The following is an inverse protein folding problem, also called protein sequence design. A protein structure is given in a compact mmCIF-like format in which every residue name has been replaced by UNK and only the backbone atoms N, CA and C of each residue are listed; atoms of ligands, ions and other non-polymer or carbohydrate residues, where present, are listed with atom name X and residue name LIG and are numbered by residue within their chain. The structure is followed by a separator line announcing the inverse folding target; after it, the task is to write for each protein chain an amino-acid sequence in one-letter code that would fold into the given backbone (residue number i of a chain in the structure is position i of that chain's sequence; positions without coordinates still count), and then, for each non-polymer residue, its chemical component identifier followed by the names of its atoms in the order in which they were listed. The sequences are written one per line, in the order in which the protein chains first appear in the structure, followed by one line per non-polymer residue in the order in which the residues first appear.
data_IF_269785137764
#
_entry.id   IF_269785137764
#
_cell.length_a   1.000
_cell.length_b   1.000
_cell.length_c   1.000
_cell.angle_alpha   90.00
_cell.angle_beta   90.00
_cell.angle_gamma   90.00
#
_symmetry.space_group_name_H-M   'P 1'
#
loop_
_entity.id
_entity.type
_entity.pdbx_description
1 polymer ?
#
# COMPACT_ATOMS: atom_id res chain seq x y z
N UNK A 1 11.62 -19.98 -24.32
CA UNK A 1 10.27 -19.83 -23.85
C UNK A 1 9.38 -18.08 -23.92
N UNK A 2 8.21 -18.21 -24.51
CA UNK A 2 7.55 -17.17 -24.86
C UNK A 2 7.38 -16.10 -23.73
N UNK A 3 7.73 -16.58 -22.56
CA UNK A 3 7.17 -15.77 -21.20
C UNK A 3 8.77 -15.50 -20.53
N UNK A 4 10.00 -15.65 -21.27
CA UNK A 4 11.28 -15.15 -20.83
C UNK A 4 11.30 -13.52 -21.87
N UNK A 5 11.18 -13.86 -23.08
CA UNK A 5 10.97 -12.65 -24.51
C UNK A 5 9.67 -11.64 -23.80
N UNK A 6 8.17 -12.15 -22.88
CA UNK A 6 7.36 -11.29 -22.70
C UNK A 6 8.10 -10.29 -21.40
N UNK A 7 8.81 -11.06 -20.90
CA UNK A 7 9.03 -10.16 -19.51
C UNK A 7 10.30 -9.38 -19.92
N UNK A 8 11.21 -9.51 -21.10
CA UNK A 8 12.58 -8.61 -21.53
C UNK A 8 11.69 -7.51 -22.06
N UNK A 9 10.42 -7.85 -23.09
CA UNK A 9 9.74 -6.61 -23.94
C UNK A 9 9.12 -5.61 -22.88
N UNK A 10 8.26 -6.40 -21.75
CA UNK A 10 7.87 -5.40 -20.47
C UNK A 10 9.14 -4.65 -19.59
N UNK A 11 9.97 -5.25 -19.44
CA UNK A 11 11.22 -4.15 -19.13
C UNK A 11 11.57 -3.23 -19.81
N UNK A 12 11.49 -3.30 -21.58
CA UNK A 12 11.95 -2.43 -22.51
C UNK A 12 10.86 -1.02 -22.31
N UNK A 13 9.17 -1.99 -21.90
CA UNK A 13 8.26 -0.84 -22.03
C UNK A 13 8.36 -0.22 -20.95
N UNK A 14 8.90 -0.79 -19.71
CA UNK A 14 9.04 -0.13 -18.58
C UNK A 14 10.24 1.33 -18.52
N UNK A 15 11.14 0.83 -19.14
CA UNK A 15 12.48 2.07 -19.12
C UNK A 15 12.59 2.82 -20.00
N UNK A 16 11.03 2.66 -20.56
CA UNK A 16 10.72 4.00 -21.81
C UNK A 16 10.04 5.15 -21.38
N UNK A 17 9.20 4.24 -19.88
CA UNK A 17 8.75 5.42 -19.18
C UNK A 17 9.59 6.71 -18.64
N UNK A 18 8.98 7.94 -19.00
CA UNK A 18 9.53 8.96 -18.21
C UNK A 18 8.85 9.87 -17.09
N UNK A 19 9.21 9.52 -15.53
CA UNK A 19 8.69 9.98 -14.53
C UNK A 19 9.37 11.07 -14.68
N UNK A 20 9.07 12.34 -14.37
CA UNK A 20 9.40 13.66 -13.71
C UNK A 20 9.59 13.98 -12.09
N UNK A 21 8.73 13.15 -11.81
CA UNK A 21 9.06 13.13 -10.17
C UNK A 21 9.78 12.00 -9.60
N UNK A 22 10.97 12.95 -9.09
CA UNK A 22 12.56 11.73 -8.59
C UNK A 22 11.77 10.96 -7.88
N UNK A 23 10.70 11.04 -6.69
CA UNK A 23 10.53 10.68 -5.43
C UNK A 23 10.02 9.61 -5.58
N UNK A 24 8.49 9.80 -6.53
CA UNK A 24 7.91 8.65 -6.95
C UNK A 24 8.48 7.45 -8.21
N UNK A 25 9.69 8.23 -8.84
CA UNK A 25 10.82 7.02 -9.99
C UNK A 25 11.10 6.25 -8.40
N UNK A 26 12.09 7.00 -7.84
CA UNK A 26 12.93 6.40 -6.41
C UNK A 26 11.93 4.89 -5.91
N UNK A 27 10.70 5.31 -5.48
CA UNK A 27 9.75 4.33 -4.64
C UNK A 27 9.06 3.02 -6.09
N UNK A 28 8.95 3.47 -7.47
CA UNK A 28 8.43 2.36 -8.07
C UNK A 28 9.43 1.69 -8.53
N UNK A 29 10.91 2.29 -8.84
CA UNK A 29 12.06 1.55 -9.26
C UNK A 29 12.56 0.27 -7.78
N UNK A 30 12.08 1.03 -7.16
CA UNK A 30 12.12 -0.05 -5.86
C UNK A 30 11.67 -1.21 -5.44
N UNK A 31 9.86 -0.09 -5.91
CA UNK A 31 9.34 -1.51 -6.17
C UNK A 31 9.47 -3.46 -7.03
N UNK A 32 9.66 -2.28 -7.95
CA UNK A 32 10.53 -3.14 -9.26
C UNK A 32 11.49 -4.23 -8.81
N UNK A 33 12.71 -3.34 -8.34
CA UNK A 33 13.85 -4.31 -7.97
C UNK A 33 13.57 -5.83 -7.01
N UNK A 34 12.85 -5.04 -5.63
CA UNK A 34 11.81 -6.12 -4.69
C UNK A 34 10.79 -6.85 -5.74
N UNK A 35 10.62 -7.11 -6.72
CA UNK A 35 9.34 -7.81 -7.37
C UNK A 35 10.77 -8.76 -7.60
N UNK A 36 11.94 -8.80 -8.52
CA UNK A 36 12.32 -9.39 -8.93
C UNK A 36 13.56 -10.10 -7.43
N UNK A 37 13.29 -10.00 -6.06
CA UNK A 37 14.32 -10.78 -5.14
C UNK A 37 13.26 -11.50 -4.20
N UNK A 38 14.24 -12.44 -3.65
CA UNK A 38 13.45 -12.93 -2.59
C UNK A 38 13.12 -12.65 -1.31
N UNK A 39 11.71 -12.66 -0.57
CA UNK A 39 11.43 -11.67 -0.03
C UNK A 39 9.90 -12.63 0.90
N UNK A 40 10.17 -11.97 2.22
CA UNK A 40 8.92 -12.59 2.91
C UNK A 40 7.56 -11.88 2.71
N UNK A 41 6.72 -12.63 1.73
CA UNK A 41 5.47 -12.23 1.04
C UNK A 41 4.37 -12.38 1.91
N UNK A 42 4.59 -13.66 3.07
CA UNK A 42 3.33 -13.25 4.49
C UNK A 42 3.62 -12.05 5.15
N UNK A 43 4.68 -11.70 5.78
CA UNK A 43 5.22 -10.32 6.22
C UNK A 43 4.95 -9.00 5.43
N UNK A 44 4.86 -8.77 3.76
CA UNK A 44 4.33 -7.79 3.32
C UNK A 44 2.99 -7.93 2.87
N UNK A 45 2.21 -9.19 3.24
CA UNK A 45 0.64 -9.06 3.04
C UNK A 45 0.09 -8.20 4.74
N UNK A 46 1.06 -8.69 6.12
CA UNK A 46 0.31 -8.19 6.82
C UNK A 46 0.76 -6.25 6.99
N UNK A 47 2.04 -5.93 6.23
CA UNK A 47 1.74 -4.67 6.07
C UNK A 47 1.20 -4.29 4.92
N UNK A 48 0.58 -4.65 4.08
CA UNK A 48 -0.39 -4.39 3.51
C UNK A 48 -1.95 -4.29 3.80
N UNK A 49 -2.31 -5.66 4.64
CA UNK A 49 -3.32 -5.72 5.55
C UNK A 49 -3.64 -4.26 6.63
N UNK A 50 -2.17 -3.91 7.21
CA UNK A 50 -2.39 -2.78 8.10
C UNK A 50 -2.71 -1.39 7.58
N UNK A 51 -1.88 -1.33 6.58
CA UNK A 51 -2.48 -0.34 5.31
C UNK A 51 -3.69 0.03 5.19
N UNK A 52 -4.53 -1.07 4.99
CA UNK A 52 -6.01 -1.04 4.42
C UNK A 52 -6.72 -0.56 5.73
N UNK A 53 -6.18 -1.31 7.38
CA UNK A 53 -6.67 -0.27 8.32
C UNK A 53 -6.54 0.92 8.72
N UNK A 54 -5.47 1.17 8.50
CA UNK A 54 -5.11 2.53 8.54
C UNK A 54 -6.19 3.49 7.55
N UNK A 55 -6.41 3.11 6.34
CA UNK A 55 -7.27 3.52 5.70
C UNK A 55 -8.66 3.53 6.04
N UNK A 56 -9.23 2.55 6.55
CA UNK A 56 -10.25 2.56 6.90
C UNK A 56 -10.48 3.30 8.04
N UNK A 57 -9.77 3.50 9.35
CA UNK A 57 -9.48 4.92 9.96
C UNK A 57 -9.58 5.83 9.42
N UNK A 58 -8.42 6.32 8.45
CA UNK A 58 -8.94 7.43 8.32
C UNK A 58 -10.39 8.04 7.24
N UNK A 59 -10.59 7.14 6.97
CA UNK A 59 -12.21 7.09 6.35
C UNK A 59 -13.56 6.41 7.07
N UNK A 60 -12.87 6.41 8.36
CA UNK A 60 -14.56 6.17 8.99
C UNK A 60 -15.09 5.28 8.29
N UNK A 61 -14.52 4.25 8.04
CA UNK A 61 -15.32 2.80 7.73
C UNK A 61 -14.41 1.62 8.21
N UNK A 62 -15.77 0.86 8.88
CA UNK A 62 -15.78 -0.34 9.92
C UNK A 62 -14.77 -1.15 9.25
N UNK A 63 -13.68 -1.76 10.03
CA UNK A 63 -12.32 -2.87 9.83
C UNK A 63 -13.57 -4.29 9.57
N UNK A 64 -12.97 -5.03 8.87
CA UNK A 64 -13.86 -6.63 8.58
C UNK A 64 -13.38 -6.68 10.58
N UNK A 65 -14.00 -8.32 10.84
CA UNK A 65 -14.40 -8.87 12.14
C UNK A 65 -12.80 -9.33 12.55
N UNK A 66 -12.13 -9.71 12.17
CA UNK A 66 -10.74 -10.46 12.35
C UNK A 66 -9.98 -9.22 12.61
N UNK A 67 -10.21 -8.18 11.97
CA UNK A 67 -9.04 -6.60 12.40
C UNK A 67 -9.23 -5.92 13.55
N UNK A 68 -10.35 -6.01 14.15
CA UNK A 68 -11.36 -5.12 15.01
C UNK A 68 -10.08 -5.28 16.25
N UNK A 69 -9.30 -6.25 16.64
CA UNK A 69 -8.23 -6.43 17.43
C UNK A 69 -7.53 -5.43 17.30
N UNK A 70 -6.44 -6.04 16.17
CA UNK A 70 -5.64 -5.17 15.45
C UNK A 70 -5.88 -3.09 15.12
N UNK A 71 -6.89 -2.78 14.54
CA UNK A 71 -7.67 -1.76 14.67
C UNK A 71 -7.98 -0.67 15.82
N UNK A 72 -7.59 -1.29 16.81
CA UNK A 72 -7.68 -0.84 17.91
C UNK A 72 -6.31 -0.92 18.90
N UNK A 73 -5.71 -1.65 18.41
CA UNK A 73 -4.25 -1.35 19.01
C UNK A 73 -3.76 0.10 18.64
N UNK A 74 -3.78 -0.11 16.92
CA UNK A 74 -3.08 1.02 16.49
C UNK A 74 -3.66 2.34 16.58
N UNK A 75 -4.95 2.47 17.10
CA UNK A 75 -5.61 3.45 17.48
C UNK A 75 -4.71 3.97 19.09
N UNK A 76 -4.94 2.88 19.37
CA UNK A 76 -4.25 3.57 20.89
C UNK A 76 -2.54 3.80 20.99
N UNK A 77 -1.88 3.34 19.86
CA UNK A 77 -0.83 3.76 20.00
C UNK A 77 -0.65 4.69 18.70
N UNK A 78 -1.31 5.54 17.71
CA UNK A 78 -1.38 6.66 17.83
C UNK A 78 -1.69 7.44 19.05
N UNK A 79 -2.86 7.30 19.54
CA UNK A 79 -3.19 8.28 20.35
C UNK A 79 -1.97 8.48 21.56
N UNK A 80 -1.45 7.32 21.76
CA UNK A 80 0.26 7.54 22.42
C UNK A 80 1.18 8.64 22.01
N UNK A 81 1.46 8.40 20.51
CA UNK A 81 2.61 9.00 19.60
C UNK A 81 1.98 10.58 19.12
N UNK A 82 0.80 11.18 19.00
CA UNK A 82 0.15 12.57 18.47
C UNK A 82 0.30 13.27 19.52
N UNK A 83 -0.07 12.68 20.77
CA UNK A 83 -0.07 13.84 21.87
C UNK A 83 -1.87 14.40 21.93
N UNK A 84 -1.89 15.04 22.99
CA UNK A 84 -3.67 15.47 23.06
C UNK A 84 -3.23 17.06 22.50
N UNK A 85 -3.76 16.68 21.02
CA UNK A 85 -3.39 18.69 20.13
C UNK A 85 -2.69 18.55 19.01
N UNK A 86 -2.48 17.17 18.45
CA UNK A 86 -1.89 18.16 16.92
C UNK A 86 -3.12 18.05 15.42
N UNK A 87 -2.51 19.30 14.89
CA UNK A 87 -3.25 19.95 14.02
C UNK A 87 -3.87 19.02 12.89
N UNK A 88 -5.18 18.47 12.63
CA UNK A 88 -5.82 17.93 11.62
C UNK A 88 -4.50 17.96 10.19
N UNK A 89 -4.56 16.66 9.97
CA UNK A 89 -3.36 16.53 8.56
C UNK A 89 -4.30 16.97 7.57
N UNK A 90 -4.23 17.72 6.54
CA UNK A 90 -5.38 17.59 5.50
C UNK A 90 -5.60 16.07 5.15
N UNK A 91 -6.80 15.62 5.10
CA UNK A 91 -7.90 14.62 4.46
C UNK A 91 -7.62 14.30 3.04
N UNK A 92 -6.92 14.83 2.32
CA UNK A 92 -6.94 14.65 1.00
C UNK A 92 -5.75 14.09 0.57
N UNK A 93 -4.49 14.95 1.20
CA UNK A 93 -3.27 14.82 1.02
C UNK A 93 -2.68 13.19 1.87
N UNK A 94 -3.27 13.23 3.04
CA UNK A 94 -3.35 12.02 3.72
C UNK A 94 -3.48 10.66 3.03
N UNK A 95 -5.08 10.56 1.80
CA UNK A 95 -5.21 9.61 1.15
C UNK A 95 -4.48 9.44 -0.25
N UNK A 96 -4.02 10.81 -0.67
CA UNK A 96 -3.24 10.56 -1.47
C UNK A 96 -1.92 10.01 -1.53
N UNK A 97 -1.36 10.33 -0.54
CA UNK A 97 -0.30 9.99 0.18
C UNK A 97 -0.17 8.14 0.42
N UNK A 98 -1.10 8.01 0.90
CA UNK A 98 -1.64 5.93 1.42
C UNK A 98 -1.79 5.12 0.00
N UNK A 99 -3.08 6.14 -1.31
CA UNK A 99 -2.60 5.59 -2.22
C UNK A 99 -1.29 5.25 -2.81
N UNK A 100 -0.76 6.57 -3.01
CA UNK A 100 1.07 5.76 -3.35
C UNK A 100 1.59 5.14 -2.85
N UNK A 101 1.60 5.03 -1.34
CA UNK A 101 1.84 3.65 -0.28
C UNK A 101 1.38 2.86 -1.14
N UNK A 102 0.69 2.48 -1.18
CA UNK A 102 -0.69 1.23 -1.78
C UNK A 102 0.19 0.68 -3.19
N UNK A 103 0.07 1.53 -4.14
CA UNK A 103 0.60 1.46 -5.44
C UNK A 103 2.19 1.44 -5.36
N UNK A 104 3.26 1.69 -4.27
CA UNK A 104 4.47 1.56 -3.92
C UNK A 104 4.99 0.45 -3.34
N UNK A 105 4.31 -0.41 -2.55
CA UNK A 105 4.44 -1.43 -1.92
C UNK A 105 4.76 -2.67 -2.37
N UNK A 106 5.89 -3.15 -2.10
CA UNK A 106 5.72 -4.86 -2.86
C UNK A 106 4.20 -5.77 -2.60
N UNK A 107 4.81 -6.70 -3.56
CA UNK A 107 3.51 -7.34 -3.73
C UNK A 107 3.70 -8.93 -2.51
N UNK A 108 2.03 -8.68 -1.58
CA UNK A 108 1.99 -9.86 -1.25
C UNK A 108 2.00 -11.32 -2.09
N UNK A 109 1.42 -12.29 -1.45
CA UNK A 109 1.29 -13.42 -1.73
C UNK A 109 0.13 -13.79 -3.11
N UNK A 110 -0.47 -14.18 -4.02
CA UNK A 110 -1.00 -13.43 -5.13
C UNK A 110 -2.54 -13.61 -4.63
N UNK A 111 -3.17 -14.28 -3.83
CA UNK A 111 -4.10 -14.49 -3.39
C UNK A 111 -4.76 -13.66 -2.12
N UNK A 112 -4.11 -13.23 -1.52
CA UNK A 112 -4.09 -12.35 -0.24
C UNK A 112 -3.76 -10.87 -1.35
N UNK A 113 -2.69 -11.11 -1.69
CA UNK A 113 -2.81 -9.47 -2.80
C UNK A 113 -4.11 -9.07 -3.21
N UNK A 114 -4.72 -9.57 -4.30
CA UNK A 114 -5.93 -10.06 -4.65
C UNK A 114 -7.15 -8.97 -3.90
N UNK A 115 -7.44 -10.19 -2.54
CA UNK A 115 -8.38 -9.04 -1.52
C UNK A 115 -7.60 -8.22 -1.33
N UNK A 116 -6.50 -8.27 -0.35
CA UNK A 116 -6.11 -6.72 -0.08
C UNK A 116 -6.30 -5.56 -1.24
N UNK A 117 -6.00 -6.10 -2.17
CA UNK A 117 -6.47 -4.99 -3.19
C UNK A 117 -7.79 -4.51 -3.65
N UNK A 118 -8.71 -5.64 -3.59
CA UNK A 118 -9.88 -4.96 -3.40
C UNK A 118 -10.21 -4.55 -2.32
N UNK A 119 -9.92 -4.61 -1.32
CA UNK A 119 -10.77 -4.02 -0.23
C UNK A 119 -10.06 -2.74 0.06
N UNK A 120 -9.11 -2.29 -0.08
CA UNK A 120 -8.33 -0.95 -0.11
C UNK A 120 -8.99 -0.16 -1.08
N UNK A 121 -9.09 -0.88 -2.30
CA UNK A 121 -10.10 0.09 -3.78
C UNK A 121 -11.18 0.07 -3.25
N UNK A 122 -12.63 -0.37 -2.30
CA UNK A 122 -13.51 -0.47 -2.12
C UNK A 122 -13.57 0.85 -1.27
N UNK A 123 -12.89 0.79 0.04
CA UNK A 123 -12.59 2.08 0.67
C UNK A 123 -12.42 3.06 0.33
N UNK A 124 -11.16 3.26 -0.27
CA UNK A 124 -10.58 4.38 -1.00
C UNK A 124 -11.75 5.35 -2.07
N UNK A 125 -12.54 4.46 -2.72
CA UNK A 125 -13.44 5.07 -3.29
C UNK A 125 -15.09 4.84 -2.79
N UNK A 126 -14.99 5.06 -1.70
CA UNK A 126 -16.23 5.71 -0.70
C UNK A 126 -15.68 7.08 -0.34
N UNK A 127 -14.67 7.49 -0.72
CA UNK A 127 -14.55 8.82 -0.60
C UNK A 127 -15.54 9.72 -0.98
#
# INVERSE_FOLDING_TARGET
SSSAQQLQELSLQWDSIELQDVELKRRIEARRKTAQSAIDRAAIAAERRMLCIQLEIAMDVESPAEDKALRRQYQLEQMSKSGLGQQPVNNEELLETMELDWLCMPGAEAEQQKALDERFQLVLRSA
#
